data_IF_978899868554
#
_entry.id   IF_978899868554
#
_cell.length_a   1.000
_cell.length_b   1.000
_cell.length_c   1.000
_cell.angle_alpha   90.00
_cell.angle_beta   90.00
_cell.angle_gamma   90.00
#
_symmetry.space_group_name_H-M   'P 1'
#
loop_
_entity.id
_entity.type
_entity.pdbx_description
1 polymer ?
#
# COMPACT_ATOMS: atom_id res chain seq x y z
N UNK A 1 13.07 -23.69 -29.71
CA UNK A 1 14.02 -22.22 -30.06
C UNK A 1 13.58 -21.44 -30.89
N UNK A 2 14.07 -21.97 -31.84
CA UNK A 2 13.96 -21.34 -33.78
C UNK A 2 12.45 -20.40 -33.65
N UNK A 3 11.54 -21.31 -33.39
CA UNK A 3 10.03 -20.48 -34.07
C UNK A 3 10.04 -19.20 -33.08
N UNK A 4 9.93 -18.84 -31.33
CA UNK A 4 9.99 -17.88 -30.61
C UNK A 4 11.12 -16.87 -31.10
N UNK A 5 11.77 -17.30 -31.64
CA UNK A 5 12.95 -16.33 -32.16
C UNK A 5 12.43 -15.71 -33.15
N UNK A 6 11.84 -16.12 -34.41
CA UNK A 6 10.87 -16.00 -35.39
C UNK A 6 9.67 -14.91 -35.02
N UNK A 7 9.19 -14.98 -34.17
CA UNK A 7 7.58 -14.22 -34.04
C UNK A 7 8.68 -13.20 -32.99
N UNK A 8 9.44 -13.44 -32.02
CA UNK A 8 9.99 -11.75 -31.85
C UNK A 8 10.92 -10.83 -32.79
N UNK A 9 11.26 -11.45 -33.88
CA UNK A 9 11.85 -10.90 -35.23
C UNK A 9 10.52 -10.31 -35.87
N UNK A 10 9.60 -10.70 -35.87
CA UNK A 10 8.17 -10.31 -36.81
C UNK A 10 7.73 -9.33 -36.10
N UNK A 11 7.98 -9.15 -34.74
CA UNK A 11 7.49 -8.23 -33.56
C UNK A 11 8.11 -7.35 -33.89
N UNK A 12 9.41 -7.24 -33.68
CA UNK A 12 10.18 -6.21 -34.18
C UNK A 12 10.29 -5.43 -35.21
N UNK A 13 10.52 -6.10 -36.39
CA UNK A 13 9.44 -5.81 -37.79
C UNK A 13 8.92 -4.72 -37.84
N UNK A 14 7.14 -5.47 -37.08
CA UNK A 14 6.22 -4.23 -37.28
C UNK A 14 6.10 -3.07 -36.51
N UNK A 15 6.50 -3.68 -35.33
CA UNK A 15 7.16 -2.20 -34.44
C UNK A 15 8.21 -1.03 -34.75
N UNK A 16 8.87 -1.67 -35.42
CA UNK A 16 10.18 -0.84 -36.17
C UNK A 16 11.23 -0.79 -35.21
N UNK A 17 11.17 -1.46 -34.20
CA UNK A 17 11.77 -1.55 -32.94
C UNK A 17 12.34 -2.73 -32.22
N UNK A 18 13.38 -2.35 -31.80
CA UNK A 18 14.34 -3.78 -31.65
C UNK A 18 13.79 -3.81 -30.03
N UNK A 19 13.59 -5.33 -29.50
CA UNK A 19 13.48 -5.24 -28.21
C UNK A 19 14.71 -5.98 -27.22
N UNK A 20 15.33 -6.62 -27.85
CA UNK A 20 16.68 -7.56 -27.37
C UNK A 20 17.86 -6.94 -27.97
N UNK A 21 18.96 -6.69 -27.11
CA UNK A 21 19.98 -6.34 -27.53
C UNK A 21 20.85 -7.67 -28.04
N UNK A 22 21.00 -7.85 -29.25
CA UNK A 22 22.16 -8.68 -29.54
C UNK A 22 23.74 -8.07 -29.34
N UNK A 23 23.74 -7.35 -29.16
CA UNK A 23 25.83 -6.88 -28.83
C UNK A 23 26.37 -7.48 -27.68
N UNK A 24 25.82 -7.75 -26.74
CA UNK A 24 26.38 -8.40 -25.82
C UNK A 24 26.36 -10.07 -25.49
N UNK A 25 26.63 -10.80 -24.76
CA UNK A 25 26.43 -12.21 -24.89
C UNK A 25 25.66 -12.65 -23.82
N UNK A 26 24.43 -12.84 -24.13
CA UNK A 26 23.29 -12.61 -23.28
C UNK A 26 21.96 -11.90 -24.21
N UNK A 27 20.63 -12.38 -23.69
CA UNK A 27 19.21 -12.09 -24.06
C UNK A 27 18.54 -10.57 -23.14
N UNK A 28 19.55 -10.08 -23.18
CA UNK A 28 19.20 -8.58 -22.79
C UNK A 28 17.94 -7.56 -23.32
N UNK A 29 17.31 -7.00 -22.47
CA UNK A 29 15.70 -6.21 -22.76
C UNK A 29 16.31 -5.11 -23.37
N UNK A 30 16.18 -4.29 -24.57
CA UNK A 30 15.86 -2.60 -24.76
C UNK A 30 14.76 -2.04 -24.11
N UNK A 31 14.98 -0.63 -23.72
CA UNK A 31 14.40 -0.29 -23.10
C UNK A 31 12.76 -0.13 -23.43
N UNK A 32 12.90 -0.10 -24.78
CA UNK A 32 11.41 -0.84 -24.95
C UNK A 32 10.99 -2.21 -25.17
N UNK A 33 11.89 -3.25 -24.85
CA UNK A 33 11.66 -4.41 -24.31
C UNK A 33 10.98 -4.84 -22.76
N UNK A 34 11.98 -3.56 -21.85
CA UNK A 34 11.67 -3.94 -20.53
C UNK A 34 10.23 -3.41 -20.46
N UNK A 35 9.55 -2.18 -21.48
CA UNK A 35 8.75 -1.33 -21.22
C UNK A 35 7.63 -2.08 -21.69
N UNK A 36 7.57 -3.22 -23.10
CA UNK A 36 6.77 -4.26 -23.13
C UNK A 36 6.63 -5.32 -22.24
N UNK A 37 7.60 -6.03 -21.67
CA UNK A 37 7.66 -7.17 -20.54
C UNK A 37 6.98 -6.81 -19.49
N UNK A 38 7.26 -5.21 -19.23
CA UNK A 38 6.47 -5.27 -17.79
C UNK A 38 5.07 -5.42 -18.27
N UNK A 39 4.52 -4.58 -18.98
CA UNK A 39 3.10 -4.64 -19.39
C UNK A 39 2.63 -6.18 -19.89
N UNK A 40 3.37 -6.65 -20.48
CA UNK A 40 2.98 -8.41 -21.12
C UNK A 40 2.93 -9.36 -19.47
N UNK A 41 4.08 -9.26 -19.00
CA UNK A 41 3.88 -9.89 -17.71
C UNK A 41 2.69 -9.66 -16.93
N UNK A 42 2.43 -8.30 -16.61
CA UNK A 42 1.27 -7.84 -16.18
C UNK A 42 -0.23 -8.32 -16.21
N UNK A 43 -0.06 -8.07 -18.03
CA UNK A 43 -1.20 -9.09 -18.43
C UNK A 43 -0.94 -10.94 -18.37
N UNK A 44 -0.56 -11.38 -18.32
CA UNK A 44 -0.38 -13.16 -18.22
C UNK A 44 -0.41 -13.46 -16.60
N UNK A 45 -0.85 -12.29 -16.05
CA UNK A 45 -0.67 -12.81 -14.14
C UNK A 45 -1.67 -12.41 -14.37
N UNK A 46 -2.34 -11.42 -15.11
CA UNK A 46 -3.90 -11.24 -14.78
C UNK A 46 -4.59 -12.30 -15.31
N UNK A 47 -4.52 -13.18 -16.32
CA UNK A 47 -4.99 -14.00 -17.21
C UNK A 47 -5.16 -15.05 -16.39
N UNK A 48 -3.43 -15.61 -16.02
CA UNK A 48 -3.16 -16.94 -14.88
C UNK A 48 -4.22 -16.75 -13.60
N UNK A 49 -4.15 -15.64 -12.86
CA UNK A 49 -5.30 -15.37 -11.76
C UNK A 49 -6.45 -15.91 -12.30
N UNK A 50 -7.05 -15.38 -13.16
CA UNK A 50 -8.57 -15.09 -13.73
C UNK A 50 -8.79 -16.56 -13.82
N UNK A 51 -7.95 -17.50 -14.60
CA UNK A 51 -7.70 -18.94 -14.77
C UNK A 51 -7.96 -19.67 -13.37
N UNK A 52 -7.31 -19.32 -12.66
CA UNK A 52 -7.15 -19.67 -11.05
C UNK A 52 -8.49 -20.11 -10.62
N UNK A 53 -8.82 -18.53 -10.52
CA UNK A 53 -9.91 -18.37 -9.57
C UNK A 53 -11.18 -19.54 -10.06
N UNK A 54 -11.55 -19.21 -12.16
CA UNK A 54 -12.64 -20.18 -12.59
C UNK A 54 -12.51 -21.67 -11.88
N UNK A 55 -11.04 -21.94 -11.48
CA UNK A 55 -10.73 -23.50 -11.45
C UNK A 55 -11.25 -23.30 -10.13
N UNK A 56 -11.00 -22.54 -9.11
CA UNK A 56 -11.29 -22.61 -7.53
C UNK A 56 -12.48 -22.99 -7.05
N UNK A 57 -13.45 -21.65 -8.31
CA UNK A 57 -15.08 -22.23 -7.91
C UNK A 57 -15.58 -23.51 -7.38
N UNK A 58 -14.96 -24.30 -8.01
CA UNK A 58 -15.69 -25.45 -7.89
C UNK A 58 -15.22 -26.55 -6.97
N UNK A 59 -14.16 -26.23 -5.90
CA UNK A 59 -13.69 -27.02 -4.67
C UNK A 59 -13.60 -26.37 -3.42
N UNK A 60 -12.96 -25.61 -3.18
CA UNK A 60 -12.91 -24.91 -1.66
C UNK A 60 -13.39 -23.99 -1.27
N UNK A 61 -13.91 -24.80 0.33
CA UNK A 61 -14.61 -23.42 1.18
C UNK A 61 -13.36 -21.83 1.84
N UNK A 62 -12.59 -22.02 0.99
CA UNK A 62 -10.91 -21.10 0.97
C UNK A 62 -11.25 -19.66 1.40
N UNK A 63 -11.43 -18.74 1.76
CA UNK A 63 -11.92 -17.46 1.70
C UNK A 63 -9.63 -16.41 1.75
N UNK A 64 -9.87 -15.91 0.27
CA UNK A 64 -8.86 -14.89 0.40
C UNK A 64 -9.16 -13.40 1.10
N UNK A 65 -8.92 -13.02 2.14
CA UNK A 65 -9.10 -11.50 1.83
C UNK A 65 -7.56 -10.64 1.62
N UNK A 66 -7.61 -9.05 0.62
CA UNK A 66 -6.33 -8.58 0.23
C UNK A 66 -6.35 -7.37 1.37
N UNK A 67 -5.45 -6.87 1.88
CA UNK A 67 -5.52 -6.08 2.54
C UNK A 67 -3.76 -5.05 2.36
N UNK A 68 -3.84 -3.71 2.48
CA UNK A 68 -2.02 -3.54 3.07
C UNK A 68 -1.59 -4.08 3.92
N UNK A 69 -0.30 -3.66 4.32
CA UNK A 69 0.46 -4.15 5.14
C UNK A 69 -0.03 -3.93 7.09
N UNK A 70 -0.21 -2.43 6.48
CA UNK A 70 -0.45 -1.97 7.64
C UNK A 70 -1.91 -2.44 8.16
N UNK A 71 -2.54 -2.37 7.48
CA UNK A 71 -3.93 -2.34 7.63
C UNK A 71 -3.96 -4.37 8.33
N UNK A 72 -3.35 -4.82 7.20
CA UNK A 72 -3.35 -6.72 7.68
C UNK A 72 -2.97 -6.52 9.09
N UNK A 73 -2.07 -5.99 9.40
CA UNK A 73 -1.35 -6.39 10.77
C UNK A 73 -1.57 -5.35 11.98
N UNK A 74 -2.32 -4.28 11.85
CA UNK A 74 -2.72 -3.24 12.76
C UNK A 74 -4.09 -3.88 13.12
N UNK A 75 -4.96 -3.91 12.28
CA UNK A 75 -6.06 -4.02 12.03
C UNK A 75 -6.95 -5.42 11.98
N UNK A 76 -6.65 -6.27 10.99
CA UNK A 76 -6.87 -7.49 10.44
C UNK A 76 -6.38 -8.63 11.14
N UNK A 77 -5.51 -8.87 11.40
CA UNK A 77 -4.50 -9.93 11.79
C UNK A 77 -5.75 -10.19 13.31
N UNK A 78 -5.50 -9.24 14.28
CA UNK A 78 -6.23 -9.33 15.24
C UNK A 78 -7.67 -10.08 15.50
N UNK A 79 -8.22 -9.56 14.78
CA UNK A 79 -10.23 -9.85 13.82
C UNK A 79 -9.69 -11.38 13.60
N UNK A 80 -9.24 -11.59 12.66
CA UNK A 80 -8.57 -12.60 12.46
C UNK A 80 -8.41 -14.08 13.30
N UNK A 81 -7.17 -13.43 13.89
CA UNK A 81 -7.14 -14.30 15.44
C UNK A 81 -8.47 -14.77 16.41
N UNK A 82 -9.31 -13.62 16.04
CA UNK A 82 -10.70 -13.98 17.07
C UNK A 82 -11.60 -14.85 16.16
N UNK A 83 -12.13 -14.93 15.17
CA UNK A 83 -12.65 -15.68 13.83
C UNK A 83 -12.14 -16.96 14.00
N UNK A 84 -10.54 -17.12 13.47
CA UNK A 84 -10.44 -18.58 13.39
C UNK A 84 -10.60 -19.18 15.06
N UNK A 85 -10.39 -18.98 16.10
CA UNK A 85 -10.99 -19.52 17.04
C UNK A 85 -12.44 -20.00 17.17
N UNK A 86 -13.31 -19.32 16.51
CA UNK A 86 -15.31 -19.81 16.59
C UNK A 86 -14.84 -20.58 15.29
N UNK A 87 -14.75 -20.22 14.15
CA UNK A 87 -14.54 -20.84 12.88
C UNK A 87 -12.85 -21.55 12.57
N UNK A 88 -13.03 -22.72 13.09
CA UNK A 88 -11.36 -23.25 12.37
C UNK A 88 -12.27 -23.85 10.99
N UNK A 89 -12.70 -24.04 10.92
CA UNK A 89 -13.40 -25.28 9.72
C UNK A 89 -13.53 -23.83 8.45
N UNK A 90 -13.32 -22.71 8.44
CA UNK A 90 -12.96 -21.61 7.41
C UNK A 90 -11.84 -21.46 7.33
N UNK A 91 -10.92 -22.15 6.54
CA UNK A 91 -9.64 -21.42 5.86
C UNK A 91 -9.80 -20.29 5.63
N UNK A 92 -8.27 -19.15 5.97
CA UNK A 92 -8.55 -17.43 5.46
C UNK A 92 -7.74 -17.43 5.00
N UNK A 93 -7.16 -17.01 4.04
CA UNK A 93 -5.53 -16.78 3.52
C UNK A 93 -5.80 -15.09 3.78
N UNK A 94 -4.43 -14.21 3.92
CA UNK A 94 -4.05 -13.01 3.79
C UNK A 94 -3.43 -12.62 2.37
N UNK A 95 -3.77 -12.09 1.63
CA UNK A 95 -2.62 -11.63 0.16
C UNK A 95 -2.23 -10.22 1.15
N UNK A 96 -1.22 -10.12 1.58
CA UNK A 96 -0.50 -8.31 1.78
C UNK A 96 0.26 -7.79 0.84
N UNK A 97 -0.39 -7.06 0.58
CA UNK A 97 -0.02 -6.13 -0.75
C UNK A 97 0.18 -4.44 -0.42
N UNK A 98 1.21 -3.90 -0.32
CA UNK A 98 1.26 -2.52 -0.28
C UNK A 98 0.40 -1.40 -1.67
N UNK A 99 0.79 -2.48 -2.96
CA UNK A 99 1.00 -2.43 -4.17
C UNK A 99 -0.76 -2.20 -4.74
N UNK A 100 -1.43 -1.44 -5.16
CA UNK A 100 -2.67 -1.59 -5.36
C UNK A 100 -2.88 -2.51 -6.77
N UNK A 101 -1.86 -2.41 -7.51
CA UNK A 101 -2.06 -2.71 -9.08
C UNK A 101 -1.42 -4.10 -8.90
N UNK A 102 -0.85 -4.93 -7.80
CA UNK A 102 -0.99 -6.44 -7.48
C UNK A 102 -1.38 -7.42 -7.95
N UNK A 103 -1.58 -7.45 -9.83
CA UNK A 103 -2.26 -8.66 -10.02
C UNK A 103 -1.80 -9.85 -9.75
N UNK A 104 -2.80 -10.90 -10.35
CA UNK A 104 -1.82 -12.40 -9.79
C UNK A 104 -2.47 -13.49 -8.27
N UNK A 105 -3.27 -12.74 -7.73
CA UNK A 105 -3.73 -13.50 -6.54
C UNK A 105 -5.04 -13.30 -6.84
N UNK A 106 -5.81 -14.64 -6.61
CA UNK A 106 -7.36 -14.54 -6.53
C UNK A 106 -8.00 -13.88 -5.07
N UNK A 107 -8.96 -12.96 -5.24
CA UNK A 107 -9.04 -12.35 -4.07
C UNK A 107 -10.53 -12.37 -3.83
N UNK A 108 -11.14 -13.07 -2.54
CA UNK A 108 -12.69 -12.98 -2.62
C UNK A 108 -13.35 -11.56 -2.04
N UNK A 109 -12.51 -10.83 -0.98
CA UNK A 109 -12.98 -10.05 -0.43
C UNK A 109 -11.61 -9.03 -0.35
N UNK A 110 -11.33 -7.39 -1.04
CA UNK A 110 -10.31 -6.53 -0.83
C UNK A 110 -10.99 -5.23 0.66
N UNK A 111 -9.67 -5.32 1.18
CA UNK A 111 -9.71 -4.02 2.02
C UNK A 111 -9.47 -2.50 1.45
N UNK A 112 -9.77 -1.66 1.01
CA UNK A 112 -9.05 -0.96 0.46
C UNK A 112 -9.79 0.82 1.20
N UNK A 113 -8.52 1.62 0.97
CA UNK A 113 -8.50 2.84 1.17
C UNK A 113 -9.53 3.77 0.19
N UNK A 114 -10.07 4.99 0.63
CA UNK A 114 -11.14 5.65 -0.15
C UNK A 114 -12.52 5.20 -1.34
N UNK A 115 -12.47 5.64 -2.14
CA UNK A 115 -13.70 5.50 -3.18
C UNK A 115 -12.99 4.40 -4.06
N UNK A 116 -13.75 2.93 -4.18
CA UNK A 116 -13.44 2.23 -5.69
C UNK A 116 -14.52 2.39 -6.89
N UNK A 117 -14.19 2.71 -7.83
CA UNK A 117 -14.95 3.14 -8.53
C UNK A 117 -15.86 1.57 -10.00
N UNK A 118 -15.20 0.77 -9.22
CA UNK A 118 -15.81 -0.63 -9.96
C UNK A 118 -17.09 -0.86 -9.30
N UNK A 119 -18.47 -0.56 -10.74
CA UNK A 119 -19.27 -0.91 -10.45
C UNK A 119 -20.34 -2.48 -10.45
N UNK A 120 -19.28 -3.18 -10.69
CA UNK A 120 -19.42 -5.23 -10.69
C UNK A 120 -19.06 -5.35 -9.25
N UNK A 121 -18.77 -4.99 -8.18
CA UNK A 121 -17.70 -5.20 -6.89
C UNK A 121 -18.88 -4.92 -6.26
N UNK A 122 -19.49 -5.60 -4.84
CA UNK A 122 -20.33 -5.21 -3.98
C UNK A 122 -19.70 -4.65 -3.08
N UNK A 123 -19.77 -3.20 -2.20
CA UNK A 123 -19.08 -2.59 -1.62
C UNK A 123 -19.74 -2.09 -0.32
N UNK A 124 -18.76 -2.38 0.67
CA UNK A 124 -19.66 -2.04 1.97
C UNK A 124 -18.48 -0.83 2.79
N UNK A 125 -18.94 -0.22 3.36
CA UNK A 125 -18.20 1.17 4.53
C UNK A 125 -17.76 0.18 5.43
N UNK A 126 -16.16 -0.49 6.09
CA UNK A 126 -16.05 -0.97 7.66
C UNK A 126 -16.06 0.14 8.39
N UNK A 127 -15.50 1.32 8.13
CA UNK A 127 -15.50 2.34 8.88
C UNK A 127 -14.90 4.01 8.18
N UNK A 128 -15.20 4.61 8.69
CA UNK A 128 -14.22 5.97 8.79
C UNK A 128 -13.69 6.44 9.72
N UNK A 129 -12.28 6.38 9.22
CA UNK A 129 -11.05 7.18 10.15
C UNK A 129 -10.58 8.19 10.31
N UNK A 130 -10.01 8.30 11.04
CA UNK A 130 -9.26 10.49 11.53
C UNK A 130 -7.70 10.09 10.76
N UNK A 131 -7.19 10.82 9.86
CA UNK A 131 -5.66 11.09 9.89
C UNK A 131 -5.01 12.08 11.45
N UNK A 132 -4.21 11.79 12.40
CA UNK A 132 -3.83 12.21 13.24
C UNK A 132 -1.90 12.65 12.84
N UNK A 133 -1.50 13.83 13.49
CA UNK A 133 -0.04 13.91 13.91
C UNK A 133 0.05 12.79 14.94
N UNK A 134 0.69 11.62 14.53
CA UNK A 134 1.39 10.79 15.97
C UNK A 134 3.21 10.79 16.24
N UNK A 135 3.57 10.63 17.25
CA UNK A 135 5.11 10.44 17.03
C UNK A 135 5.29 9.76 18.85
N UNK A 136 6.70 9.68 19.33
CA UNK A 136 6.60 8.89 20.32
C UNK A 136 6.65 10.07 21.68
N UNK A 137 6.38 9.69 22.57
CA UNK A 137 5.79 10.59 23.72
C UNK A 137 6.70 11.18 24.39
N UNK A 138 8.10 11.48 24.09
CA UNK A 138 9.69 12.06 24.14
C UNK A 138 9.23 13.29 23.22
N UNK A 139 9.52 13.27 22.09
CA UNK A 139 8.66 13.78 21.06
C UNK A 139 7.82 14.98 20.70
N UNK A 140 7.06 14.27 22.08
CA UNK A 140 5.78 15.40 22.36
C UNK A 140 6.00 15.78 23.37
N UNK A 141 6.59 15.36 24.45
CA UNK A 141 7.34 16.45 25.82
C UNK A 141 8.63 17.71 25.59
N UNK A 142 8.80 17.32 24.25
CA UNK A 142 9.77 18.03 23.77
C UNK A 142 8.93 19.08 22.60
N UNK A 143 8.11 18.92 22.67
CA UNK A 143 7.42 19.93 21.25
C UNK A 143 5.74 19.86 21.47
N UNK A 144 5.24 20.35 22.96
CA UNK A 144 3.55 20.38 23.89
C UNK A 144 3.22 21.58 22.65
N UNK A 145 1.81 20.89 22.21
CA UNK A 145 0.75 21.53 21.61
C UNK A 145 1.57 22.87 20.41
N UNK A 146 2.12 22.36 19.42
CA UNK A 146 2.84 23.24 19.08
C UNK A 146 1.40 23.68 17.65
N UNK A 147 1.83 25.03 17.84
CA UNK A 147 0.86 25.36 16.14
C UNK A 147 1.03 25.24 14.93
N UNK A 148 -0.04 25.11 13.81
CA UNK A 148 0.12 24.74 12.78
C UNK A 148 1.45 24.92 12.05
N UNK A 149 1.82 26.15 12.11
CA UNK A 149 3.02 26.60 11.36
C UNK A 149 3.81 26.03 12.31
N UNK A 150 3.93 25.45 13.22
CA UNK A 150 5.27 24.88 14.03
C UNK A 150 5.16 23.68 13.84
N UNK A 151 4.12 23.17 13.66
CA UNK A 151 4.05 21.72 13.49
C UNK A 151 4.80 21.47 11.77
N UNK A 152 4.25 22.33 11.25
CA UNK A 152 4.67 22.31 9.80
C UNK A 152 6.65 22.09 9.31
N UNK A 153 7.09 22.89 10.97
CA UNK A 153 8.64 23.18 10.40
C UNK A 153 9.31 21.84 11.72
N UNK A 154 8.45 21.02 12.34
CA UNK A 154 9.50 19.81 12.93
C UNK A 154 9.73 18.87 11.70
N UNK A 155 10.59 17.59 12.46
CA UNK A 155 10.80 16.73 11.81
C UNK A 155 9.30 16.19 11.44
N UNK A 156 8.87 15.53 9.63
CA UNK A 156 8.06 15.20 9.44
C UNK A 156 8.22 13.89 8.65
N UNK A 157 7.46 12.71 8.99
CA UNK A 157 7.75 11.45 8.09
C UNK A 157 6.99 11.46 7.06
N UNK A 158 7.63 12.09 5.71
CA UNK A 158 6.45 11.59 4.91
C UNK A 158 6.68 10.16 3.90
N UNK A 159 5.28 9.61 4.04
CA UNK A 159 5.14 8.56 3.24
C UNK A 159 5.15 8.52 1.82
N UNK A 160 5.91 8.06 1.01
CA UNK A 160 5.69 7.73 -0.68
C UNK A 160 5.22 6.48 -0.38
N UNK A 161 3.44 6.75 -1.11
CA UNK A 161 2.78 5.32 -1.50
C UNK A 161 2.75 5.64 -2.69
N UNK A 162 2.85 4.55 -3.38
CA UNK A 162 3.00 4.54 -4.87
C UNK A 162 1.52 4.60 -5.32
N UNK A 163 0.08 4.66 -4.20
CA UNK A 163 -1.10 5.09 -4.78
C UNK A 163 -0.88 6.33 -4.58
N UNK A 164 -1.92 7.23 -5.34
CA UNK A 164 -1.87 8.65 -5.43
C UNK A 164 -3.08 8.78 -4.77
N UNK A 165 -4.16 8.28 -3.95
CA UNK A 165 -5.21 8.51 -3.49
C UNK A 165 -4.71 8.70 -1.90
N UNK A 166 -3.72 8.40 -1.49
CA UNK A 166 -3.18 8.44 -0.19
C UNK A 166 -2.80 9.83 0.23
N UNK A 167 -3.50 10.20 1.65
CA UNK A 167 -3.69 11.28 2.35
C UNK A 167 -2.03 11.10 2.75
N UNK A 168 -1.53 12.97 2.09
CA UNK A 168 -0.12 12.89 2.42
C UNK A 168 -0.38 14.74 3.31
N UNK A 169 1.18 14.52 3.98
CA UNK A 169 1.31 15.97 4.57
C UNK A 169 0.35 17.46 4.23
N UNK A 170 0.65 17.41 2.95
CA UNK A 170 0.48 18.13 2.43
C UNK A 170 -1.10 18.67 2.19
N UNK A 171 -1.58 17.40 1.82
CA UNK A 171 -3.25 17.49 1.45
C UNK A 171 -3.77 17.81 3.16
N UNK A 172 -2.89 16.77 4.25
CA UNK A 172 -4.14 17.21 5.27
C UNK A 172 -3.35 18.72 6.09
N UNK A 173 -2.29 19.80 6.00
CA UNK A 173 -2.10 20.77 5.89
C UNK A 173 -3.36 21.83 5.24
N UNK A 174 -3.34 21.27 4.19
CA UNK A 174 -4.29 21.90 3.47
C UNK A 174 -5.29 22.01 3.73
N UNK A 175 -6.26 20.68 4.56
CA UNK A 175 -7.47 20.74 4.69
C UNK A 175 -7.52 21.59 6.43
N UNK A 176 -6.84 21.49 6.75
CA UNK A 176 -6.48 22.49 8.10
C UNK A 176 -6.37 24.13 7.55
N UNK A 177 -6.51 24.33 6.16
CA UNK A 177 -6.19 25.56 5.96
C UNK A 177 -4.40 26.24 5.77
N UNK A 178 -3.64 25.63 6.16
CA UNK A 178 -2.70 25.98 6.31
C UNK A 178 -2.09 26.20 4.36
N UNK A 179 -1.02 26.97 4.34
CA UNK A 179 -0.65 27.24 3.01
C UNK A 179 0.45 27.15 3.41
N UNK A 180 1.75 27.48 4.13
CA UNK A 180 3.17 27.69 4.39
C UNK A 180 3.92 26.22 4.09
N UNK A 181 4.73 26.75 3.93
CA UNK A 181 6.08 25.68 3.90
C UNK A 181 5.80 24.38 4.98
N UNK A 182 5.80 23.70 4.20
CA UNK A 182 6.39 21.98 5.02
C UNK A 182 7.38 21.71 4.88
N UNK A 183 7.97 21.04 6.08
CA UNK A 183 9.58 20.68 6.57
C UNK A 183 9.41 19.47 5.14
N UNK A 184 10.79 19.17 4.29
CA UNK A 184 11.20 17.78 4.28
C UNK A 184 11.10 16.54 4.32
N UNK A 185 11.83 16.98 5.81
CA UNK A 185 11.76 16.15 6.85
C UNK A 185 12.32 14.78 6.27
N UNK A 186 11.58 13.11 6.57
CA UNK A 186 12.56 12.19 6.38
C UNK A 186 11.22 11.39 5.29
N UNK A 187 11.81 10.52 4.86
CA UNK A 187 10.58 10.16 3.31
C UNK A 187 11.12 8.70 3.89
N UNK A 188 9.63 7.81 3.38
CA UNK A 188 9.75 6.25 3.78
C UNK A 188 8.46 5.73 3.15
N UNK A 189 8.48 4.60 2.25
CA UNK A 189 7.80 3.84 1.46
C UNK A 189 6.75 2.93 1.88
N UNK A 190 6.94 2.87 3.27
CA UNK A 190 6.19 1.66 4.16
C UNK A 190 5.67 2.48 5.27
N UNK A 191 4.20 2.33 5.60
CA UNK A 191 3.36 2.64 6.62
C UNK A 191 4.00 2.28 8.21
N UNK A 192 4.39 1.39 8.05
CA UNK A 192 4.75 -0.06 9.55
C UNK A 192 5.89 1.12 9.75
N UNK A 193 6.96 1.03 8.83
CA UNK A 193 8.41 1.56 9.14
C UNK A 193 8.19 2.90 9.34
N UNK A 194 7.15 3.90 8.46
CA UNK A 194 6.83 5.37 9.43
C UNK A 194 6.15 5.35 10.75
N UNK A 195 5.80 4.37 11.48
CA UNK A 195 4.70 4.61 12.49
C UNK A 195 6.76 4.14 13.37
N UNK A 196 6.98 3.08 13.32
CA UNK A 196 8.23 2.32 13.98
C UNK A 196 9.25 3.80 14.18
N UNK A 197 9.56 4.35 12.97
CA UNK A 197 10.50 5.41 13.19
C UNK A 197 9.74 6.90 14.26
N UNK A 198 8.23 6.99 13.77
CA UNK A 198 7.69 7.53 14.94
C UNK A 198 8.07 7.66 16.18
N UNK A 199 8.02 6.21 16.86
CA UNK A 199 7.65 5.24 17.89
C UNK A 199 9.27 5.68 18.57
N UNK A 200 10.20 5.49 17.41
CA UNK A 200 11.67 5.86 17.96
C UNK A 200 12.22 7.30 18.10
N UNK A 201 11.12 8.04 17.71
CA UNK A 201 12.03 9.23 18.03
C UNK A 201 11.95 10.25 16.98
N UNK A 202 12.29 9.51 15.78
CA UNK A 202 12.73 10.22 14.68
C UNK A 202 11.69 11.15 14.06
N UNK A 203 10.38 12.08 14.32
CA UNK A 203 9.50 12.44 13.98
C UNK A 203 8.36 12.32 14.54
N UNK A 204 7.36 13.15 13.11
CA UNK A 204 5.95 13.34 13.28
C UNK A 204 5.39 12.33 12.21
N UNK A 205 4.50 11.09 12.19
CA UNK A 205 4.02 10.66 11.38
C UNK A 205 2.36 10.94 11.15
N UNK A 206 1.95 11.06 9.95
CA UNK A 206 0.24 11.50 10.15
C UNK A 206 -0.11 9.36 10.27
N UNK A 207 -0.50 9.86 11.31
CA UNK A 207 -1.14 8.15 11.87
C UNK A 207 -3.03 8.19 11.69
N UNK A 208 -3.44 7.09 11.17
CA UNK A 208 -5.01 6.28 10.99
C UNK A 208 -5.40 6.11 12.71
N UNK A 209 -5.88 7.57 13.25
CA UNK A 209 -6.32 7.22 14.47
C UNK A 209 -6.44 5.63 15.29
N UNK A 210 -7.64 5.08 14.35
CA UNK A 210 -7.93 3.42 14.57
C UNK A 210 -6.79 2.26 14.30
N UNK A 211 -5.93 2.40 13.41
CA UNK A 211 -4.74 1.77 13.37
C UNK A 211 -3.77 1.97 14.43
N UNK A 212 -3.34 3.39 14.94
CA UNK A 212 -2.60 3.74 15.45
C UNK A 212 -2.87 3.13 16.76
N UNK A 213 -4.19 3.38 17.12
CA UNK A 213 -4.70 2.86 18.44
C UNK A 213 -4.03 1.98 19.43
N UNK A 214 -3.44 0.27 18.91
CA UNK A 214 -2.74 -0.34 19.56
C UNK A 214 -1.72 0.34 20.12
N UNK A 215 -0.74 0.79 19.41
CA UNK A 215 0.70 1.42 19.66
C UNK A 215 0.11 2.78 20.50
N UNK A 216 -1.07 3.67 20.52
CA UNK A 216 -1.53 4.72 21.14
C UNK A 216 -1.66 3.70 23.01
N UNK A 217 -2.37 2.99 23.48
CA UNK A 217 -2.83 2.30 24.20
C UNK A 217 -1.69 1.74 24.97
N UNK A 218 -0.69 1.40 24.32
CA UNK A 218 0.38 0.81 24.92
C UNK A 218 1.66 1.31 24.99
N UNK A 219 1.56 2.58 24.81
CA UNK A 219 2.23 4.50 25.24
C UNK A 219 3.35 4.40 24.32
N UNK A 220 2.98 3.35 22.94
CA UNK A 220 4.67 3.46 21.91
C UNK A 220 4.49 4.61 21.28
N UNK A 221 3.20 5.30 21.06
CA UNK A 221 3.07 6.85 20.38
C UNK A 221 1.88 7.11 20.99
N UNK A 222 1.98 8.49 20.60
CA UNK A 222 0.73 9.55 21.15
C UNK A 222 0.11 10.61 20.22
N UNK A 223 -0.85 10.82 20.07
CA UNK A 223 -1.11 11.89 19.22
C UNK A 223 -0.60 13.57 19.75
N UNK A 224 0.12 14.60 18.58
CA UNK A 224 0.74 15.37 19.20
C UNK A 224 -0.46 16.71 18.90
N UNK A 225 -0.55 17.55 19.75
CA UNK A 225 -1.74 18.74 19.55
C UNK A 225 -3.02 18.23 19.90
N UNK A 226 -3.99 19.07 20.28
CA UNK A 226 -5.35 18.75 20.49
C UNK A 226 -5.88 19.48 19.33
N UNK A 227 -5.72 18.07 18.19
CA UNK A 227 -6.60 18.19 16.85
C UNK A 227 -7.74 17.40 16.61
N UNK A 228 -8.69 17.54 17.78
CA UNK A 228 -10.34 17.20 18.05
C UNK A 228 -11.15 18.12 17.05
#
# INVERSE_FOLDING_TARGET
PGAVSHQIKFLETELGLSLFDRKHHGNNLTDHGESLFAVLQSSFTAVSSTLANLRRSASDKEVTISATTAVSGLWLTPRLSQFWRKHPEIPVNQHVTDNPDSQGVAVDLKICYGFVENESTQKHTLFQDELVPVCSPNFAKEHPNPSLDKLAQLQLIHLRAKDKNWSNWFSWFNALGYKGKISQGTHVNNYMIALQAAADGTGIVLGWRRLCKPKIDNGELVVLGDTS
#
